data_IF_394343114784
#
_entry.id   IF_394343114784
#
_cell.length_a   1.000
_cell.length_b   1.000
_cell.length_c   1.000
_cell.angle_alpha   90.00
_cell.angle_beta   90.00
_cell.angle_gamma   90.00
#
_symmetry.space_group_name_H-M   'P 1'
#
loop_
_entity.id
_entity.type
_entity.pdbx_description
1 polymer ?
#
# COMPACT_ATOMS: atom_id res chain seq x y z
N UNK A 1 18.92 8.04 -5.00
CA UNK A 1 17.40 7.86 -5.94
C UNK A 1 16.00 7.91 -5.35
N UNK A 2 15.23 7.65 -6.46
CA UNK A 2 13.93 8.14 -6.11
C UNK A 2 12.98 6.62 -5.79
N UNK A 3 12.45 7.05 -5.22
CA UNK A 3 11.52 5.84 -4.44
C UNK A 3 10.32 6.08 -5.57
N UNK A 4 9.81 5.49 -6.38
CA UNK A 4 8.24 5.28 -6.97
C UNK A 4 7.19 5.03 -7.07
N UNK A 5 7.24 3.56 -5.98
CA UNK A 5 6.04 3.23 -5.25
C UNK A 5 6.01 3.10 -3.98
N UNK A 6 4.76 3.30 -3.87
CA UNK A 6 4.57 2.97 -1.77
C UNK A 6 3.10 2.53 -1.63
N UNK A 7 3.40 2.25 -0.09
CA UNK A 7 1.55 1.66 0.43
C UNK A 7 1.27 2.73 0.89
N UNK A 8 0.06 2.83 1.16
CA UNK A 8 -0.51 3.34 2.52
C UNK A 8 -1.06 2.31 3.08
N UNK A 9 -0.48 2.95 4.85
CA UNK A 9 -1.13 1.70 5.62
C UNK A 9 -1.91 2.51 6.19
N UNK A 10 -3.30 1.41 7.09
CA UNK A 10 -4.18 1.67 8.06
C UNK A 10 -4.43 1.10 9.12
N UNK A 11 -4.74 2.12 10.07
CA UNK A 11 -4.79 1.30 11.26
C UNK A 11 -6.42 0.66 11.16
N UNK A 12 -6.21 -0.68 11.97
CA UNK A 12 -6.99 -1.55 11.74
C UNK A 12 -7.69 -1.69 13.20
N UNK A 13 -7.50 -1.41 13.86
CA UNK A 13 -8.74 -1.32 15.17
C UNK A 13 -7.82 -0.18 16.30
N UNK A 14 -9.16 0.30 16.95
CA UNK A 14 -9.18 1.43 17.93
C UNK A 14 -9.59 2.18 17.29
N UNK A 15 -9.46 3.87 17.90
CA UNK A 15 -10.47 4.78 17.72
C UNK A 15 -9.36 5.58 16.41
N UNK A 16 -8.54 4.89 15.74
CA UNK A 16 -7.62 5.36 14.91
C UNK A 16 -7.97 4.27 13.77
N UNK A 17 -9.01 3.26 13.84
CA UNK A 17 -9.90 2.38 12.44
C UNK A 17 -9.80 3.40 11.30
N UNK A 18 -9.09 2.74 10.08
CA UNK A 18 -9.41 3.72 8.64
C UNK A 18 -8.70 4.73 8.35
N UNK A 19 -7.89 5.11 9.42
CA UNK A 19 -7.31 6.58 9.01
C UNK A 19 -5.63 6.05 8.93
N UNK A 20 -4.81 6.59 8.34
CA UNK A 20 -3.54 6.50 7.56
C UNK A 20 -2.53 6.39 8.94
N UNK A 21 -1.92 5.10 8.70
CA UNK A 21 -1.44 4.68 10.01
C UNK A 21 0.25 5.38 9.58
N UNK A 22 1.03 4.81 8.38
CA UNK A 22 2.09 5.09 7.71
C UNK A 22 1.95 4.64 6.18
N UNK A 23 2.80 5.09 5.55
CA UNK A 23 3.50 5.12 3.95
C UNK A 23 4.66 4.10 4.05
N UNK A 24 4.95 3.38 3.34
CA UNK A 24 6.36 2.66 3.48
C UNK A 24 6.25 2.53 1.75
N UNK A 25 7.58 3.57 1.37
CA UNK A 25 7.71 3.65 0.18
C UNK A 25 9.23 2.51 -0.19
N UNK A 26 9.11 2.21 -1.49
CA UNK A 26 9.69 0.94 -2.59
C UNK A 26 10.50 1.60 -3.39
N UNK A 27 11.66 1.19 -4.09
CA UNK A 27 12.40 1.19 -4.78
C UNK A 27 11.84 0.62 -6.13
N UNK A 28 11.20 -0.30 -6.21
CA UNK A 28 10.63 -1.76 -7.13
C UNK A 28 9.08 -1.81 -7.15
N UNK A 29 8.67 -2.36 -8.30
CA UNK A 29 7.61 -3.02 -7.75
C UNK A 29 7.22 -3.99 -6.92
N UNK A 30 8.38 -4.93 -7.58
CA UNK A 30 8.65 -6.08 -6.54
C UNK A 30 8.69 -6.54 -5.67
N UNK A 31 9.43 -5.12 -4.76
CA UNK A 31 9.32 -4.93 -3.15
C UNK A 31 7.90 -4.43 -2.57
N UNK A 32 7.22 -3.52 -3.40
CA UNK A 32 5.91 -3.41 -3.01
C UNK A 32 4.81 -4.58 -3.23
N UNK A 33 5.36 -5.00 -3.84
CA UNK A 33 4.20 -6.44 -4.15
C UNK A 33 4.52 -7.27 -2.92
N UNK A 34 5.77 -7.34 -2.61
CA UNK A 34 6.21 -8.67 -1.62
C UNK A 34 5.37 -7.98 -0.56
N UNK A 35 5.62 -6.82 -0.21
CA UNK A 35 5.50 -6.46 1.13
C UNK A 35 3.54 -6.24 1.19
N UNK A 36 3.33 -5.92 0.45
CA UNK A 36 1.63 -5.59 -0.40
C UNK A 36 0.93 -6.90 0.37
N UNK A 37 1.63 -8.11 -0.23
CA UNK A 37 1.10 -9.51 0.06
C UNK A 37 1.36 -10.14 2.09
N UNK A 38 2.26 -9.34 2.61
CA UNK A 38 2.69 -9.69 3.49
C UNK A 38 1.32 -9.16 4.82
N UNK A 39 0.95 -7.95 4.55
CA UNK A 39 -0.10 -6.93 4.84
C UNK A 39 -1.12 -7.40 4.61
N UNK A 40 -1.39 -8.22 3.26
CA UNK A 40 -2.98 -8.28 2.83
C UNK A 40 -3.76 -9.17 4.07
N UNK A 41 -5.03 -8.34 4.35
CA UNK A 41 -5.83 -9.64 4.80
C UNK A 41 -7.43 -9.84 4.13
N UNK A 42 -7.59 -10.44 3.47
CA UNK A 42 -9.24 -10.80 2.38
C UNK A 42 -10.40 -10.03 3.18
N UNK A 43 -10.34 -10.63 4.73
CA UNK A 43 -11.22 -10.25 5.70
C UNK A 43 -11.33 -8.89 5.65
N UNK A 44 -10.62 -7.89 5.59
CA UNK A 44 -10.24 -6.17 5.55
C UNK A 44 -10.32 -5.95 4.81
N UNK A 45 -10.88 -5.31 3.78
CA UNK A 45 -10.60 -5.64 2.33
C UNK A 45 -10.79 -3.64 2.30
N UNK A 46 -11.52 -3.02 3.37
CA UNK A 46 -11.18 -1.82 3.29
C UNK A 46 -10.41 -0.92 3.79
N UNK A 47 -8.98 -1.75 4.69
CA UNK A 47 -8.68 -1.40 5.75
C UNK A 47 -7.15 -2.07 5.56
N UNK A 48 -7.22 -2.92 4.46
CA UNK A 48 -5.74 -3.46 3.67
C UNK A 48 -5.17 -1.99 2.81
N UNK A 49 -3.76 -2.18 2.87
CA UNK A 49 -2.69 -1.16 1.80
C UNK A 49 -3.16 -0.89 0.62
N UNK A 50 -3.31 0.52 0.00
CA UNK A 50 -3.41 0.72 -0.92
C UNK A 50 -2.29 1.53 -1.51
N UNK A 51 -1.95 0.89 -2.82
CA UNK A 51 -0.56 0.65 -3.94
C UNK A 51 -0.64 2.34 -4.41
N UNK A 52 0.41 2.86 -4.63
CA UNK A 52 0.67 4.06 -5.35
C UNK A 52 1.70 4.17 -5.97
N UNK A 53 1.88 4.29 -7.27
CA UNK A 53 3.29 4.78 -7.92
C UNK A 53 3.14 5.84 -8.53
N UNK A 54 4.31 6.68 -8.62
CA UNK A 54 4.99 7.91 -9.07
C UNK A 54 5.09 8.43 -10.57
N UNK A 55 4.90 9.06 -10.98
CA UNK A 55 4.80 9.33 -12.58
C UNK A 55 4.51 10.51 -12.71
N UNK A 56 5.74 11.17 -13.39
CA UNK A 56 5.58 12.59 -13.58
C UNK A 56 5.90 13.82 -12.33
N UNK A 57 5.90 13.30 -11.14
CA UNK A 57 5.81 13.33 -9.91
C UNK A 57 4.55 13.60 -9.08
N UNK A 58 3.56 12.61 -9.44
CA UNK A 58 2.48 12.41 -9.50
C UNK A 58 2.15 10.86 -8.67
N UNK A 59 1.80 10.91 -7.72
CA UNK A 59 0.88 9.69 -7.55
C UNK A 59 -0.17 9.39 -7.69
N UNK A 60 -0.05 8.14 -8.32
CA UNK A 60 -1.47 7.69 -9.44
C UNK A 60 -1.86 6.05 -8.37
N UNK A 61 -3.31 6.01 -8.15
CA UNK A 61 -3.35 4.85 -7.20
C UNK A 61 -3.33 3.49 -8.09
N UNK A 62 -2.65 2.48 -7.53
CA UNK A 62 -2.34 1.40 -8.03
C UNK A 62 -3.37 0.03 -7.94
N UNK A 63 -4.25 -0.52 -8.73
CA UNK A 63 -4.90 -1.44 -7.82
C UNK A 63 -4.16 -3.56 -8.35
N UNK A 64 -3.73 -3.50 -7.17
CA UNK A 64 -2.93 -5.07 -7.14
C UNK A 64 -3.40 -6.04 -6.97
N UNK A 65 -3.40 -6.88 -8.19
CA UNK A 65 -4.39 -7.99 -8.01
C UNK A 65 -4.02 -9.06 -7.06
N UNK A 66 -4.01 -9.37 -5.97
CA UNK A 66 -3.45 -10.48 -5.15
C UNK A 66 -3.81 -11.72 -5.86
N UNK A 67 -2.74 -12.35 -6.34
CA UNK A 67 -2.73 -13.42 -6.73
C UNK A 67 -3.07 -14.20 -5.50
N UNK A 68 -4.45 -14.89 -6.10
CA UNK A 68 -4.76 -15.17 -4.48
C UNK A 68 -4.19 -16.82 -4.15
#
# INVERSE_FOLDING_TARGET
MERNYKLRIYYKSGVQKGNLKREEFFDSLDAMNKRYRELFKPREYALNPTAWERINGEWLRMFITSAA
#
